data_IF_015451287166
#
_entry.id   IF_015451287166
#
_cell.length_a   1.000
_cell.length_b   1.000
_cell.length_c   1.000
_cell.angle_alpha   90.00
_cell.angle_beta   90.00
_cell.angle_gamma   90.00
#
_symmetry.space_group_name_H-M   'P 1'
#
loop_
_entity.id
_entity.type
_entity.pdbx_description
1 polymer ?
#
# COMPACT_ATOMS: atom_id res chain seq x y z
N UNK A 1 -9.59 -4.33 -19.69
CA UNK A 1 -10.00 -3.69 -18.60
C UNK A 1 -9.02 -2.76 -17.84
N UNK A 2 -9.32 -1.85 -17.11
CA UNK A 2 -8.76 -0.97 -16.30
C UNK A 2 -8.58 -1.37 -15.30
N UNK A 3 -6.88 -1.54 -15.02
CA UNK A 3 -6.31 -2.20 -13.49
C UNK A 3 -5.69 -1.41 -12.84
N UNK A 4 -6.33 -1.03 -11.89
CA UNK A 4 -5.62 -0.26 -11.03
C UNK A 4 -4.35 -0.93 -9.86
N UNK A 5 -3.20 -0.69 -10.06
CA UNK A 5 -1.65 -0.94 -9.77
C UNK A 5 -1.91 0.01 -7.78
N UNK A 6 -1.69 -0.44 -6.90
CA UNK A 6 -1.53 0.08 -5.85
C UNK A 6 -0.64 -0.11 -5.24
N UNK A 7 0.64 0.66 -4.83
CA UNK A 7 2.00 0.56 -4.73
C UNK A 7 2.32 1.80 -3.24
N UNK A 8 3.23 1.41 -2.80
CA UNK A 8 4.00 2.73 -2.15
C UNK A 8 4.70 3.57 -3.31
N UNK A 9 5.58 3.07 -3.49
CA UNK A 9 6.37 4.20 -4.62
C UNK A 9 6.33 3.84 -6.02
N UNK A 10 6.19 5.37 -6.52
CA UNK A 10 5.89 5.07 -7.85
C UNK A 10 7.66 5.05 -9.01
N UNK A 11 8.42 4.44 -7.98
CA UNK A 11 10.29 4.11 -9.01
C UNK A 11 11.08 2.59 -8.34
N UNK A 12 11.88 2.31 -8.36
CA UNK A 12 11.88 0.93 -8.54
C UNK A 12 12.65 1.06 -7.38
N UNK A 13 12.09 0.87 -5.70
CA UNK A 13 13.12 1.20 -4.65
C UNK A 13 13.14 -0.62 -4.32
N UNK A 14 12.96 -1.64 -4.89
CA UNK A 14 12.98 -3.24 -4.33
C UNK A 14 12.41 -3.95 -4.88
N UNK A 15 12.31 -4.80 -4.68
CA UNK A 15 11.74 -6.13 -5.42
C UNK A 15 10.24 -6.28 -5.56
N UNK A 16 8.99 -5.31 -4.29
CA UNK A 16 7.85 -5.61 -4.50
C UNK A 16 7.36 -4.31 -5.85
N UNK A 17 8.20 -3.22 -5.51
CA UNK A 17 8.06 -2.50 -6.88
C UNK A 17 8.24 -3.35 -8.19
N UNK A 18 9.37 -3.69 -8.26
CA UNK A 18 9.83 -4.82 -9.58
C UNK A 18 8.73 -5.37 -10.23
N UNK A 19 8.16 -6.12 -8.89
CA UNK A 19 6.82 -6.90 -9.24
C UNK A 19 5.97 -6.37 -9.54
N UNK A 20 5.50 -4.87 -9.36
CA UNK A 20 4.58 -4.02 -9.23
C UNK A 20 4.52 -3.62 -10.69
N UNK A 21 6.19 -2.91 -10.89
CA UNK A 21 6.16 -2.51 -12.44
C UNK A 21 5.99 -3.48 -12.98
N UNK A 22 6.99 -4.70 -13.40
CA UNK A 22 6.75 -5.94 -14.25
C UNK A 22 5.46 -6.58 -14.82
N UNK A 23 4.64 -6.30 -13.55
CA UNK A 23 2.40 -6.84 -13.48
C UNK A 23 2.35 -5.80 -14.37
N UNK A 24 2.83 -4.17 -14.33
CA UNK A 24 1.74 -3.36 -15.06
C UNK A 24 2.43 -3.14 -16.65
N UNK A 25 3.56 -3.82 -16.46
CA UNK A 25 3.81 -3.27 -18.49
C UNK A 25 3.82 -4.74 -18.87
N UNK A 26 3.34 -6.22 -18.23
CA UNK A 26 2.29 -7.21 -18.82
C UNK A 26 1.52 -6.82 -18.88
N UNK A 27 0.50 -6.20 -18.24
CA UNK A 27 -0.66 -6.02 -18.32
C UNK A 27 -1.27 -5.46 -19.76
N UNK A 28 -0.34 -4.09 -19.64
CA UNK A 28 -0.53 -3.41 -21.31
C UNK A 28 -0.15 -3.84 -22.66
N UNK A 29 1.02 -4.66 -22.23
CA UNK A 29 1.50 -5.78 -23.41
C UNK A 29 0.21 -6.22 -24.01
N UNK A 30 -0.76 -6.86 -23.02
CA UNK A 30 -1.80 -7.70 -23.07
C UNK A 30 -2.86 -7.02 -23.70
N UNK A 31 -3.24 -5.58 -23.76
CA UNK A 31 -4.25 -4.76 -24.50
C UNK A 31 -4.98 -4.19 -23.00
N UNK A 32 -4.28 -4.56 -21.58
CA UNK A 32 -5.54 -3.39 -20.50
C UNK A 32 -4.67 -2.26 -20.52
N UNK A 33 -5.45 -1.59 -19.95
CA UNK A 33 -4.96 -0.25 -19.54
C UNK A 33 -4.84 -0.33 -17.84
N UNK A 34 -3.57 0.34 -17.38
CA UNK A 34 -3.45 0.56 -16.23
C UNK A 34 -3.12 1.93 -15.39
N UNK A 35 -3.71 1.69 -14.59
CA UNK A 35 -3.74 3.24 -13.84
C UNK A 35 -3.01 3.06 -12.21
N UNK A 36 -2.13 3.70 -12.16
CA UNK A 36 -1.04 3.81 -11.22
C UNK A 36 -1.65 4.41 -9.48
N UNK A 37 -1.26 4.39 -8.28
CA UNK A 37 -1.88 4.64 -7.04
C UNK A 37 -1.11 4.68 -6.58
N UNK A 38 0.25 5.83 -6.05
CA UNK A 38 1.06 5.56 -4.93
C UNK A 38 1.58 6.87 -4.31
N UNK A 39 2.48 6.77 -3.40
CA UNK A 39 2.52 8.25 -2.39
C UNK A 39 3.47 9.25 -3.34
N UNK A 40 3.67 10.12 -3.12
CA UNK A 40 4.33 11.55 -3.84
C UNK A 40 5.44 11.35 -2.89
N UNK A 41 6.88 10.98 -4.09
CA UNK A 41 7.99 11.19 -3.56
C UNK A 41 8.89 11.86 -4.52
N UNK A 42 10.14 12.77 -4.48
CA UNK A 42 10.60 13.34 -4.70
C UNK A 42 11.32 12.54 -6.43
N UNK A 43 11.53 10.85 -5.84
CA UNK A 43 12.00 10.01 -7.35
C UNK A 43 11.03 9.31 -7.78
N UNK A 44 9.60 9.73 -7.80
CA UNK A 44 9.26 9.51 -8.30
C UNK A 44 9.12 9.31 -10.19
N UNK A 45 8.91 8.35 -10.58
CA UNK A 45 8.62 8.01 -12.14
C UNK A 45 7.37 9.52 -12.32
N UNK A 46 7.69 10.11 -13.55
CA UNK A 46 6.58 10.61 -13.89
C UNK A 46 5.37 9.75 -14.64
N UNK A 47 4.18 10.46 -14.34
CA UNK A 47 2.35 9.92 -14.38
C UNK A 47 1.81 10.67 -14.47
N UNK A 48 0.67 10.45 -15.15
CA UNK A 48 -0.56 11.39 -15.35
C UNK A 48 -1.10 11.03 -14.35
N UNK A 49 -1.13 10.22 -13.22
CA UNK A 49 -1.99 10.01 -12.17
C UNK A 49 -1.24 10.81 -11.36
N UNK A 50 -0.21 11.22 -10.99
CA UNK A 50 0.42 11.98 -9.86
C UNK A 50 -0.46 12.81 -9.15
N UNK A 51 -1.63 13.74 -9.56
CA UNK A 51 -2.32 14.52 -9.32
C UNK A 51 -3.09 14.01 -7.64
N UNK A 52 -3.23 12.45 -8.12
CA UNK A 52 -4.22 11.61 -7.20
C UNK A 52 -3.06 11.12 -6.41
N UNK A 53 -2.41 10.91 -6.13
CA UNK A 53 -0.94 10.19 -5.02
C UNK A 53 -0.99 11.74 -3.92
N UNK A 54 -1.27 10.77 -2.84
CA UNK A 54 -1.50 11.66 -1.41
C UNK A 54 0.14 12.00 -0.77
N UNK A 55 0.23 13.10 0.16
CA UNK A 55 1.48 12.98 0.55
C UNK A 55 2.34 11.77 1.17
N UNK A 56 3.52 11.43 1.29
CA UNK A 56 3.90 10.83 2.19
C UNK A 56 3.90 11.26 3.65
N UNK A 57 4.05 10.33 4.66
CA UNK A 57 4.57 10.78 5.92
C UNK A 57 5.56 11.38 6.65
N UNK A 58 6.56 11.17 5.46
CA UNK A 58 7.97 11.43 5.88
C UNK A 58 8.57 12.68 5.13
N UNK A 59 7.71 13.15 3.96
CA UNK A 59 7.84 14.58 3.64
C UNK A 59 7.28 15.09 4.40
N UNK A 60 6.48 15.23 5.90
CA UNK A 60 5.84 16.56 6.31
C UNK A 60 6.92 16.42 7.29
N UNK A 61 7.26 18.18 7.34
CA UNK A 61 7.57 18.54 8.33
C UNK A 61 6.90 19.09 9.51
N UNK A 62 7.41 19.48 10.55
CA UNK A 62 6.40 20.47 11.47
C UNK A 62 5.63 19.93 12.93
N UNK A 63 5.73 20.27 14.12
CA UNK A 63 5.50 19.82 15.21
C UNK A 63 3.47 19.52 14.97
N UNK A 64 2.55 20.61 14.51
CA UNK A 64 1.50 19.76 13.78
C UNK A 64 1.00 18.69 13.04
N UNK A 65 2.28 18.34 12.67
CA UNK A 65 2.26 17.11 11.52
C UNK A 65 2.20 15.71 12.26
N UNK A 66 2.81 16.20 13.36
CA UNK A 66 3.37 14.90 13.78
C UNK A 66 2.16 13.93 14.58
N UNK A 67 1.41 14.91 15.30
CA UNK A 67 -0.27 14.49 15.58
C UNK A 67 -1.05 13.90 14.93
N UNK A 68 -1.03 15.03 13.34
CA UNK A 68 -1.52 14.44 12.43
C UNK A 68 -1.05 12.82 11.85
N UNK A 69 0.57 12.55 11.74
CA UNK A 69 0.97 11.45 11.43
C UNK A 69 0.53 10.29 12.47
N UNK A 70 0.21 10.30 13.83
CA UNK A 70 0.02 9.61 14.19
C UNK A 70 -1.56 8.90 13.68
N UNK A 71 -2.62 10.04 13.34
CA UNK A 71 -4.17 9.65 13.18
C UNK A 71 -3.43 8.52 12.22
N UNK A 72 -2.89 9.27 10.84
CA UNK A 72 -2.56 9.09 9.97
C UNK A 72 -1.47 7.20 9.75
N UNK A 73 -1.35 7.17 10.79
CA UNK A 73 -0.69 5.58 10.65
C UNK A 73 -1.70 4.76 10.75
N UNK A 74 -2.91 4.96 11.36
CA UNK A 74 -4.42 4.24 11.55
C UNK A 74 -4.80 4.45 10.40
N UNK A 75 -5.45 5.34 9.67
CA UNK A 75 -6.35 6.16 8.97
C UNK A 75 -5.65 7.24 7.95
N UNK A 76 -5.24 6.95 7.15
CA UNK A 76 -4.45 7.92 6.06
C UNK A 76 -5.93 8.49 5.11
N UNK A 77 -6.76 9.55 5.96
CA UNK A 77 -7.95 9.61 5.55
C UNK A 77 -7.29 11.10 3.69
N UNK A 78 -6.27 11.54 3.45
CA UNK A 78 -6.13 12.06 2.12
C UNK A 78 -6.15 10.91 1.15
N UNK A 79 -5.16 9.76 1.58
CA UNK A 79 -5.21 8.52 0.55
C UNK A 79 -6.74 8.21 0.45
N UNK A 80 -7.55 8.00 1.03
CA UNK A 80 -8.68 7.55 1.22
C UNK A 80 -9.26 8.77 0.43
N UNK A 81 -9.44 9.85 0.50
CA UNK A 81 -9.86 10.93 -0.40
C UNK A 81 -9.55 10.85 -1.89
N UNK A 82 -8.10 10.52 -1.82
CA UNK A 82 -7.71 10.76 -3.55
C UNK A 82 -7.97 9.39 -4.10
N UNK A 83 -8.28 8.43 -3.54
CA UNK A 83 -8.31 7.04 -3.83
C UNK A 83 -9.78 7.38 -4.45
N UNK A 84 -10.90 8.13 -3.85
CA UNK A 84 -12.21 8.41 -4.05
C UNK A 84 -12.17 9.09 -5.42
N UNK A 85 -11.25 10.31 -5.68
CA UNK A 85 -11.39 10.97 -6.69
C UNK A 85 -11.04 10.35 -7.93
N UNK A 86 -9.96 9.67 -7.27
CA UNK A 86 -9.15 8.53 -8.70
C UNK A 86 -10.52 7.75 -9.47
N UNK A 87 -10.94 6.78 -8.60
CA UNK A 87 -11.90 6.12 -8.57
C UNK A 87 -12.71 6.61 -9.65
N UNK A 88 -13.38 7.91 -9.38
CA UNK A 88 -14.79 8.28 -9.70
C UNK A 88 -14.27 9.45 -11.00
N UNK A 89 -12.77 9.36 -11.55
CA UNK A 89 -12.29 10.03 -12.90
C UNK A 89 -12.11 8.96 -13.88
N UNK A 90 -11.53 7.90 -13.54
CA UNK A 90 -10.68 6.73 -14.08
C UNK A 90 -12.08 5.84 -14.16
N UNK A 91 -12.62 5.22 -13.38
CA UNK A 91 -13.64 4.00 -13.06
C UNK A 91 -12.63 2.67 -13.79
N UNK A 92 -11.98 2.14 -12.82
CA UNK A 92 -10.65 1.32 -12.81
C UNK A 92 -12.07 -0.16 -12.52
N UNK A 93 -11.44 -1.48 -13.19
CA UNK A 93 -12.51 -2.32 -13.34
C UNK A 93 -12.32 -3.40 -11.94
N UNK A 94 -11.00 -3.42 -11.38
CA UNK A 94 -9.99 -4.25 -10.55
C UNK A 94 -8.97 -3.08 -9.88
N UNK A 95 -8.57 -3.24 -8.26
CA UNK A 95 -8.36 -3.01 -8.20
C UNK A 95 -6.92 -4.20 -7.14
N UNK A 96 -5.65 -3.85 -8.11
CA UNK A 96 -4.22 -5.38 -7.61
C UNK A 96 -3.41 -4.20 -7.30
N UNK A 97 -2.97 -4.86 -5.44
CA UNK A 97 -2.72 -3.86 -4.36
C UNK A 97 -1.58 -5.00 -3.94
N UNK A 98 -0.18 -4.07 -3.99
CA UNK A 98 1.36 -4.65 -3.56
C UNK A 98 1.08 -4.55 -2.70
N UNK A 99 2.11 -2.85 -2.39
CA UNK A 99 2.41 -2.61 -0.71
C UNK A 99 1.26 -1.44 -0.30
N UNK A 100 0.86 -1.55 1.34
CA UNK A 100 0.20 -0.46 1.79
C UNK A 100 1.09 -0.26 3.03
N UNK A 101 1.36 -0.99 3.76
CA UNK A 101 2.38 -1.06 5.10
C UNK A 101 2.89 0.76 5.39
N UNK A 102 2.11 0.92 6.47
CA UNK A 102 2.69 2.20 7.56
C UNK A 102 2.70 3.66 6.33
N UNK A 103 1.97 3.20 5.54
CA UNK A 103 2.22 4.64 4.45
C UNK A 103 0.60 4.65 3.86
N UNK A 104 0.10 4.05 2.92
CA UNK A 104 -1.23 4.32 1.99
C UNK A 104 -2.29 3.57 3.46
N UNK A 105 -2.27 2.63 4.24
CA UNK A 105 -2.95 1.96 5.27
C UNK A 105 -4.19 1.35 4.80
N UNK A 106 -4.90 0.49 4.91
CA UNK A 106 -6.24 0.20 4.98
C UNK A 106 -7.22 1.21 4.88
N UNK A 107 -6.87 2.45 4.96
CA UNK A 107 -7.84 3.09 4.77
C UNK A 107 -8.71 3.24 3.03
N UNK A 108 -8.20 2.61 2.54
CA UNK A 108 -8.51 2.52 1.02
C UNK A 108 -9.28 1.85 0.68
N UNK A 109 -9.53 0.39 1.51
CA UNK A 109 -10.95 -0.49 1.67
C UNK A 109 -12.14 0.03 1.11
N UNK A 110 -12.38 0.96 1.99
CA UNK A 110 -13.45 0.92 2.23
C UNK A 110 -14.47 2.21 1.10
N UNK A 111 -13.37 2.49 0.81
CA UNK A 111 -13.65 3.29 -0.78
C UNK A 111 -13.73 2.45 -1.95
N UNK A 112 -12.91 1.73 -2.25
CA UNK A 112 -12.78 0.56 -3.32
C UNK A 112 -13.98 -0.72 -2.93
N UNK A 113 -14.49 -0.37 -1.73
CA UNK A 113 -15.85 -1.34 -1.63
C UNK A 113 -16.89 -1.12 -1.58
N UNK A 114 -16.73 0.59 -1.48
CA UNK A 114 -18.37 1.48 -1.80
C UNK A 114 -18.37 1.77 -3.55
N UNK A 115 -17.52 1.55 -3.94
CA UNK A 115 -17.56 1.36 -5.92
C UNK A 115 -17.52 -0.28 -6.58
N UNK A 116 -17.44 -1.14 -5.42
CA UNK A 116 -17.90 -2.26 -6.01
C UNK A 116 -16.57 -2.41 -6.87
N UNK A 117 -15.37 -2.54 -6.42
CA UNK A 117 -14.14 -2.65 -7.30
C UNK A 117 -13.62 -4.02 -6.48
N UNK A 118 -13.55 -5.30 -7.26
CA UNK A 118 -12.87 -6.10 -6.91
C UNK A 118 -11.35 -6.09 -6.16
N UNK A 119 -11.08 -6.32 -5.49
CA UNK A 119 -9.52 -6.60 -4.73
C UNK A 119 -8.37 -7.57 -4.64
N UNK A 120 -7.56 -7.57 -5.70
CA UNK A 120 -6.53 -8.74 -5.59
C UNK A 120 -5.23 -8.05 -4.50
N UNK A 121 -4.69 -8.68 -3.84
CA UNK A 121 -3.69 -8.27 -2.91
C UNK A 121 -2.59 -9.15 -3.14
N UNK A 122 -1.42 -9.07 -4.00
CA UNK A 122 -0.27 -9.92 -3.46
C UNK A 122 0.86 -9.71 -2.22
N UNK A 123 1.00 -10.73 -1.41
CA UNK A 123 1.68 -10.68 -0.39
C UNK A 123 3.28 -10.47 -0.70
N UNK A 124 3.61 -9.27 -0.34
CA UNK A 124 5.61 -9.27 -0.49
C UNK A 124 5.90 -9.73 0.53
N UNK A 125 5.70 -9.73 1.73
CA UNK A 125 5.53 -10.33 2.74
C UNK A 125 4.99 -10.63 3.68
N UNK A 126 5.05 -10.83 5.30
CA UNK A 126 3.95 -12.06 6.12
C UNK A 126 3.40 -11.15 7.49
N UNK A 127 3.69 -9.74 6.90
CA UNK A 127 2.74 -8.69 7.64
C UNK A 127 1.23 -8.97 8.03
N UNK A 128 0.35 -9.62 7.03
CA UNK A 128 -0.54 -9.70 7.47
C UNK A 128 -1.07 -10.73 8.10
N UNK A 129 0.47 -12.05 8.57
CA UNK A 129 0.18 -12.78 10.02
C UNK A 129 0.95 -12.81 11.01
N UNK A 130 1.69 -11.97 10.65
CA UNK A 130 3.13 -11.83 11.47
C UNK A 130 3.29 -10.43 11.97
N UNK A 131 2.96 -10.13 13.27
CA UNK A 131 3.35 -8.88 13.27
C UNK A 131 4.96 -8.07 13.49
N UNK A 132 5.91 -9.19 13.69
CA UNK A 132 7.01 -9.08 12.91
C UNK A 132 7.61 -8.97 11.40
N UNK A 133 6.49 -9.44 10.60
CA UNK A 133 6.30 -9.64 9.24
C UNK A 133 7.80 -10.33 8.51
N UNK A 134 8.67 -11.22 9.77
CA UNK A 134 9.77 -12.22 9.34
C UNK A 134 9.34 -13.48 9.64
N UNK A 135 8.50 -13.77 10.57
CA UNK A 135 8.19 -15.06 11.46
C UNK A 135 9.36 -15.89 11.95
N UNK A 136 10.22 -14.63 12.44
CA UNK A 136 11.61 -14.77 13.57
C UNK A 136 11.68 -14.22 14.71
N UNK A 137 12.35 -14.71 15.74
CA UNK A 137 12.31 -14.14 16.90
C UNK A 137 13.66 -13.05 17.09
N UNK A 138 13.64 -12.56 18.10
CA UNK A 138 14.94 -11.44 18.73
C UNK A 138 16.21 -12.30 18.09
N UNK A 139 16.04 -14.00 18.30
CA UNK A 139 17.67 -14.59 18.33
C UNK A 139 17.52 -14.92 16.95
N UNK A 140 16.65 -14.65 15.98
CA UNK A 140 16.41 -15.33 14.39
C UNK A 140 15.98 -16.95 14.23
N UNK A 141 15.18 -17.50 15.42
CA UNK A 141 14.51 -18.52 15.21
C UNK A 141 13.22 -18.20 14.42
N UNK A 142 12.30 -19.16 14.17
CA UNK A 142 11.69 -19.39 13.14
C UNK A 142 10.54 -19.30 14.34
N UNK A 143 9.64 -18.72 14.58
CA UNK A 143 8.75 -18.27 15.38
C UNK A 143 7.40 -18.48 14.81
N UNK A 144 6.65 -19.50 15.71
CA UNK A 144 5.34 -19.77 15.59
C UNK A 144 4.16 -19.54 17.05
N UNK A 145 4.77 -18.44 17.52
CA UNK A 145 4.16 -18.31 19.33
C UNK A 145 2.58 -17.59 18.74
N UNK A 146 2.04 -16.86 17.70
CA UNK A 146 1.12 -16.65 17.25
C UNK A 146 0.24 -17.26 16.41
N UNK A 147 -0.02 -18.60 16.39
CA UNK A 147 -0.90 -19.45 16.15
C UNK A 147 -1.98 -19.65 17.32
N UNK A 148 -1.67 -19.25 18.07
CA UNK A 148 -3.15 -19.48 19.05
C UNK A 148 -3.35 -18.18 18.98
N UNK A 149 -3.81 -17.16 18.03
CA UNK A 149 -4.35 -15.44 17.54
C UNK A 149 -3.82 -14.91 19.17
N UNK A 150 -2.92 -15.15 19.76
CA UNK A 150 -2.43 -14.00 20.79
C UNK A 150 -0.90 -13.98 20.52
N UNK A 151 -1.38 -12.43 19.67
CA UNK A 151 -0.25 -10.99 19.72
C UNK A 151 0.42 -10.69 20.44
N UNK A 152 0.35 -11.13 21.50
CA UNK A 152 1.11 -10.63 23.16
C UNK A 152 2.54 -11.15 23.21
N UNK A 153 2.56 -12.42 22.32
CA UNK A 153 4.03 -12.74 22.88
C UNK A 153 4.95 -11.87 22.29
N UNK A 154 4.28 -11.50 21.05
CA UNK A 154 5.11 -10.89 20.16
C UNK A 154 5.83 -9.69 20.50
N UNK A 155 5.15 -8.85 21.21
CA UNK A 155 5.71 -7.79 22.39
C UNK A 155 7.07 -8.02 23.44
N UNK A 156 6.90 -9.35 24.06
CA UNK A 156 7.56 -10.05 24.89
C UNK A 156 8.98 -10.60 24.61
N UNK A 157 8.97 -10.93 23.15
CA UNK A 157 9.89 -11.53 22.58
C UNK A 157 10.60 -11.34 21.12
N UNK A 158 10.54 -9.91 20.57
CA UNK A 158 11.43 -9.21 19.88
C UNK A 158 12.40 -8.05 20.58
#
# INVERSE_FOLDING_TARGET
MKILLIDVYNYNKGGAETVCFNTGKLLEEHGHQVVYFTLKWEENNPSPYSKYFPESKETRKGPLKQVKNMVNYFYHFEAAKKMEKLIEDEHPDIAHIHLLWGQITPSIFPVLRRHNIPILFTVHDYRIVCPAYTFRDGSGRICEDCQGHSFYKCFTHI
#
